data_IF_193351461975
#
_entry.id   IF_193351461975
#
_cell.length_a   1.000
_cell.length_b   1.000
_cell.length_c   1.000
_cell.angle_alpha   90.00
_cell.angle_beta   90.00
_cell.angle_gamma   90.00
#
_symmetry.space_group_name_H-M   'P 1'
#
loop_
_entity.id
_entity.type
_entity.pdbx_description
1 polymer ?
#
# COMPACT_ATOMS: atom_id res chain seq x y z
N UNK A 1 4.00 4.89 -8.01
CA UNK A 1 4.14 3.71 -8.21
C UNK A 1 5.00 2.77 -8.10
N UNK A 2 5.81 1.79 -7.06
CA UNK A 2 6.86 1.57 -6.98
C UNK A 2 6.57 0.06 -6.67
N UNK A 3 7.38 -0.99 -7.53
CA UNK A 3 6.78 -2.80 -7.28
C UNK A 3 8.83 -3.05 -6.97
N UNK A 4 8.26 -3.95 -5.53
CA UNK A 4 9.73 -3.96 -5.32
C UNK A 4 9.58 -5.18 -4.25
N UNK A 5 10.82 -6.37 -4.82
CA UNK A 5 10.87 -7.71 -4.06
C UNK A 5 11.17 -7.98 -2.87
N UNK A 6 10.43 -8.60 -2.06
CA UNK A 6 10.73 -8.55 -0.53
C UNK A 6 11.01 -9.93 -0.51
N UNK A 7 11.73 -10.54 0.70
CA UNK A 7 11.86 -11.77 1.31
C UNK A 7 12.72 -12.95 0.06
N UNK A 8 13.74 -12.37 -0.51
CA UNK A 8 14.85 -13.11 -0.82
C UNK A 8 15.37 -14.43 -0.63
N UNK A 9 15.18 -15.30 -0.48
CA UNK A 9 16.08 -16.67 -0.48
C UNK A 9 17.15 -17.09 -1.23
N UNK A 10 18.41 -17.37 -1.02
CA UNK A 10 19.23 -17.31 -1.91
C UNK A 10 18.68 -19.20 -2.00
N UNK A 11 19.25 -19.73 -2.73
CA UNK A 11 19.16 -21.48 -3.28
C UNK A 11 20.07 -21.58 -2.51
N UNK A 12 20.29 -22.93 -1.64
CA UNK A 12 21.73 -23.42 -1.27
C UNK A 12 21.64 -25.14 -2.56
N UNK A 13 22.88 -24.74 -2.79
CA UNK A 13 23.61 -26.06 -3.73
C UNK A 13 23.12 -25.99 -5.13
N UNK A 14 23.01 -26.77 -5.82
CA UNK A 14 23.00 -26.98 -7.51
C UNK A 14 21.18 -26.68 -7.76
N UNK A 15 20.55 -25.99 -7.00
CA UNK A 15 19.03 -25.50 -7.72
C UNK A 15 19.49 -23.82 -7.67
N UNK A 16 19.19 -23.74 -9.71
CA UNK A 16 19.44 -22.39 -9.61
C UNK A 16 18.12 -21.53 -9.34
N UNK A 17 17.48 -21.25 -8.56
CA UNK A 17 16.26 -19.73 -8.83
C UNK A 17 16.09 -19.23 -7.30
N UNK A 18 16.52 -18.22 -6.62
CA UNK A 18 16.31 -17.70 -6.03
C UNK A 18 14.53 -17.84 -5.72
N UNK A 19 13.99 -18.43 -4.77
CA UNK A 19 12.18 -18.36 -4.88
C UNK A 19 12.01 -16.61 -4.08
N UNK A 20 11.31 -15.82 -5.31
CA UNK A 20 11.01 -14.72 -4.69
C UNK A 20 9.30 -14.98 -3.44
N UNK A 21 9.50 -15.12 -3.07
CA UNK A 21 8.38 -15.38 -1.93
C UNK A 21 6.96 -14.51 -2.06
N UNK A 22 7.33 -13.31 -2.31
CA UNK A 22 6.69 -12.37 -2.43
C UNK A 22 6.70 -10.71 -2.83
N UNK A 23 6.33 -10.30 -3.43
CA UNK A 23 6.41 -8.72 -3.91
C UNK A 23 5.30 -7.78 -2.97
N UNK A 24 5.70 -6.32 -3.06
CA UNK A 24 4.94 -5.50 -2.12
C UNK A 24 5.25 -4.36 -3.06
N UNK A 25 3.47 -3.58 -3.15
CA UNK A 25 3.17 -2.42 -4.06
C UNK A 25 2.80 -1.64 -3.00
N UNK A 26 3.99 -0.57 -3.19
CA UNK A 26 3.60 1.01 -2.59
C UNK A 26 2.94 2.02 -3.30
N UNK A 27 1.19 2.66 -3.01
CA UNK A 27 0.96 3.69 -3.40
C UNK A 27 0.65 5.05 -2.04
N UNK A 28 1.59 6.18 -2.39
CA UNK A 28 1.66 7.09 -2.08
C UNK A 28 0.40 8.42 -2.24
N UNK A 29 0.11 8.91 -1.05
CA UNK A 29 -1.12 10.47 -1.95
C UNK A 29 -0.99 11.00 -0.41
N UNK A 30 -1.57 11.78 -1.41
CA UNK A 30 -2.12 13.37 -0.06
C UNK A 30 -3.08 14.04 0.44
N UNK A 31 -4.02 13.52 1.12
CA UNK A 31 -5.03 13.84 1.22
C UNK A 31 -6.13 15.02 2.27
N UNK A 32 -6.86 15.55 1.87
CA UNK A 32 -7.69 16.71 2.32
C UNK A 32 -9.59 16.88 2.54
N UNK A 33 -9.84 16.87 3.38
CA UNK A 33 -11.46 16.57 3.76
C UNK A 33 -11.93 18.27 4.06
N UNK A 34 -12.31 18.64 2.99
CA UNK A 34 -13.23 20.31 2.92
C UNK A 34 -14.26 19.96 3.12
N UNK A 35 -14.64 20.82 4.28
CA UNK A 35 -16.08 21.13 4.31
C UNK A 35 -16.58 21.93 3.38
N UNK A 36 -17.68 21.74 2.26
CA UNK A 36 -17.68 22.32 0.71
C UNK A 36 -18.83 23.86 1.27
N UNK A 37 -19.47 23.84 2.31
CA UNK A 37 -19.99 24.96 2.91
C UNK A 37 -19.53 26.22 3.33
N UNK A 38 -18.70 25.34 4.44
CA UNK A 38 -17.65 26.94 4.30
C UNK A 38 -16.59 26.97 4.26
N UNK A 39 -16.09 26.31 3.17
CA UNK A 39 -14.35 26.17 2.45
C UNK A 39 -13.16 25.99 3.10
N UNK A 40 -13.76 25.32 4.57
CA UNK A 40 -12.62 24.98 5.55
C UNK A 40 -12.27 23.71 5.35
N UNK A 41 -11.01 23.44 5.38
CA UNK A 41 -10.11 21.94 5.77
C UNK A 41 -10.51 21.41 6.49
N UNK A 42 -11.37 20.52 7.36
CA UNK A 42 -11.04 19.80 8.62
C UNK A 42 -10.42 18.84 9.07
N UNK A 43 -9.58 18.37 7.90
CA UNK A 43 -8.54 17.19 7.82
C UNK A 43 -7.53 17.19 7.19
N UNK A 44 -6.19 17.50 6.85
CA UNK A 44 -5.94 17.17 6.19
C UNK A 44 -3.99 15.68 6.39
N UNK A 45 -3.98 15.33 5.42
CA UNK A 45 -2.55 14.98 5.59
C UNK A 45 -1.46 14.96 4.34
N UNK A 46 -0.54 14.98 4.56
CA UNK A 46 0.42 15.16 3.64
C UNK A 46 1.19 13.81 3.35
N UNK A 47 1.37 12.70 3.66
CA UNK A 47 1.74 11.45 3.40
C UNK A 47 1.32 10.30 3.59
N UNK A 48 0.10 9.61 3.08
CA UNK A 48 0.00 8.17 3.31
C UNK A 48 0.28 7.37 2.57
N UNK A 49 0.74 6.18 2.92
CA UNK A 49 1.38 4.93 1.94
C UNK A 49 0.32 4.25 2.53
N UNK A 50 0.00 3.76 1.16
CA UNK A 50 -0.94 1.94 1.20
C UNK A 50 0.25 1.08 0.71
N UNK A 51 0.16 0.02 1.61
CA UNK A 51 1.08 -1.29 1.21
C UNK A 51 0.08 -2.19 0.80
N UNK A 52 0.74 -2.97 0.15
CA UNK A 52 0.08 -4.41 -0.28
C UNK A 52 0.87 -5.68 -0.92
N UNK A 53 0.50 -7.12 -0.85
CA UNK A 53 1.50 -7.98 -1.14
C UNK A 53 1.04 -8.64 -1.94
N UNK A 54 1.91 -9.58 -2.60
CA UNK A 54 1.22 -10.41 -3.46
C UNK A 54 2.44 -11.39 -3.75
N UNK A 55 2.08 -13.03 -3.98
CA UNK A 55 2.97 -13.50 -4.29
C UNK A 55 3.10 -14.08 -5.95
N UNK A 56 3.72 -13.97 -6.91
CA UNK A 56 4.01 -13.74 -8.28
C UNK A 56 4.18 -15.31 -8.48
N UNK A 57 4.12 -16.72 -8.13
CA UNK A 57 3.41 -17.70 -8.00
C UNK A 57 2.16 -18.15 -8.25
N UNK A 58 1.50 -17.21 -7.96
CA UNK A 58 -0.03 -17.76 -7.70
C UNK A 58 -0.80 -16.04 -7.77
N UNK A 59 -0.54 -14.94 -7.99
CA UNK A 59 -1.43 -13.76 -7.62
C UNK A 59 -0.68 -12.93 -8.60
N UNK A 60 -1.32 -11.77 -9.14
CA UNK A 60 -1.25 -10.66 -9.66
C UNK A 60 -0.72 -9.74 -8.80
N UNK A 61 -0.20 -8.42 -9.63
CA UNK A 61 0.18 -7.24 -8.78
C UNK A 61 -1.49 -6.82 -8.76
N UNK A 62 -2.38 -7.24 -9.53
CA UNK A 62 -3.36 -6.73 -9.43
C UNK A 62 -4.06 -6.81 -7.51
N UNK A 63 -3.81 -8.24 -6.97
CA UNK A 63 -3.99 -8.45 -5.71
C UNK A 63 -3.32 -7.54 -4.91
N UNK A 64 -2.11 -6.90 -4.96
CA UNK A 64 -1.33 -5.98 -3.70
C UNK A 64 -2.06 -4.97 -4.30
N UNK A 65 -2.39 -4.10 -5.64
CA UNK A 65 -2.94 -2.84 -5.82
C UNK A 65 -3.97 -2.59 -5.01
N UNK A 66 -4.78 -3.95 -4.88
CA UNK A 66 -6.35 -3.70 -3.82
C UNK A 66 -6.04 -3.61 -2.58
N UNK A 67 -5.11 -4.24 -2.24
CA UNK A 67 -4.82 -4.22 -0.75
C UNK A 67 -4.00 -3.09 -0.60
N UNK A 68 -3.63 -2.48 -1.05
CA UNK A 68 -2.86 -1.18 -0.96
C UNK A 68 -3.87 0.28 -0.86
N UNK A 69 -5.11 -0.04 -1.60
CA UNK A 69 -5.86 0.90 -1.73
C UNK A 69 -6.60 0.82 -0.52
N UNK A 70 -6.74 -0.62 -0.10
CA UNK A 70 -7.97 -0.72 1.48
C UNK A 70 -7.04 -0.41 2.51
N UNK A 71 -5.94 -0.55 2.14
CA UNK A 71 -5.08 0.10 3.25
C UNK A 71 -4.83 1.46 3.47
N UNK A 72 -4.93 2.29 2.09
CA UNK A 72 -5.30 3.62 2.53
C UNK A 72 -6.45 4.13 2.98
N UNK A 73 -8.01 3.67 2.45
CA UNK A 73 -8.64 3.33 2.78
C UNK A 73 -8.84 3.58 4.30
N UNK A 74 -8.34 2.64 4.95
CA UNK A 74 -8.86 2.19 6.37
C UNK A 74 -8.04 3.73 7.34
N UNK A 75 -6.47 4.10 6.58
CA UNK A 75 -6.15 5.23 6.92
C UNK A 75 -6.62 5.97 7.32
N UNK A 76 -7.51 6.40 6.07
CA UNK A 76 -8.03 8.09 5.87
C UNK A 76 -9.49 7.97 6.61
N UNK A 77 -9.79 6.75 7.22
CA UNK A 77 -11.01 6.91 7.48
C UNK A 77 -10.79 6.75 9.62
N UNK A 78 -9.36 6.15 9.55
CA UNK A 78 -9.31 6.45 10.79
C UNK A 78 -8.88 7.81 11.29
N UNK A 79 -7.66 8.40 10.40
CA UNK A 79 -7.29 9.83 10.62
C UNK A 79 -8.25 11.01 10.27
N UNK A 80 -9.25 10.75 9.52
CA UNK A 80 -11.18 11.50 9.62
C UNK A 80 -11.42 11.47 11.03
N UNK A 81 -11.42 9.82 12.00
CA UNK A 81 -12.50 9.69 12.77
C UNK A 81 -11.24 10.05 14.24
N UNK A 82 -10.05 10.34 14.37
CA UNK A 82 -9.55 11.24 15.25
C UNK A 82 -9.26 12.77 15.43
N UNK A 83 -9.77 13.13 14.44
CA UNK A 83 -10.17 14.62 14.36
C UNK A 83 -10.93 15.31 15.04
N UNK A 84 -12.11 14.05 15.34
CA UNK A 84 -13.38 14.65 16.37
C UNK A 84 -13.81 13.86 17.75
#
# INVERSE_FOLDING_TARGET
>A
YEDAAQNYRPGAGDQPVGNVLTHEVQIGISAELVDVRDNVIRWETSSLVGRGTYRPDTETDEVAQREAIQNLIDQIINGAQSQW
#
